data_IF_185881549399
#
_entry.id   IF_185881549399
#
_cell.length_a   1.000
_cell.length_b   1.000
_cell.length_c   1.000
_cell.angle_alpha   90.00
_cell.angle_beta   90.00
_cell.angle_gamma   90.00
#
_symmetry.space_group_name_H-M   'P 1'
#
loop_
_entity.id
_entity.type
_entity.pdbx_description
1 polymer ?
#
# COMPACT_ATOMS: atom_id res chain seq x y z
N UNK A 1 -3.17 19.32 -6.50
CA UNK A 1 -4.28 19.47 -5.50
C UNK A 1 -4.37 20.69 -4.32
N UNK A 2 -5.14 21.19 -4.05
CA UNK A 2 -5.21 22.07 -2.24
C UNK A 2 -6.13 21.02 -1.46
N UNK A 3 -5.14 19.93 -0.66
CA UNK A 3 -5.48 19.09 0.41
C UNK A 3 -6.64 19.93 1.19
N UNK A 4 -7.29 19.50 1.14
CA UNK A 4 -8.57 20.28 2.18
C UNK A 4 -7.67 19.95 3.85
N UNK A 5 -7.79 20.42 4.56
CA UNK A 5 -6.67 21.35 5.23
C UNK A 5 -7.86 20.52 6.85
N UNK A 6 -8.53 20.77 6.54
CA UNK A 6 -10.02 20.25 7.33
C UNK A 6 -10.11 18.64 7.50
N UNK A 7 -10.26 17.74 6.08
CA UNK A 7 -9.77 16.39 6.39
C UNK A 7 -8.67 15.96 6.76
N UNK A 8 -7.39 16.74 6.41
CA UNK A 8 -5.76 16.08 6.88
C UNK A 8 -6.00 16.02 8.82
N UNK A 9 -6.42 17.21 8.88
CA UNK A 9 -6.45 17.16 10.36
C UNK A 9 -7.62 16.32 10.87
N UNK A 10 -8.55 16.04 10.51
CA UNK A 10 -9.52 14.84 11.00
C UNK A 10 -8.72 13.73 11.04
N UNK A 11 -8.02 13.29 9.57
CA UNK A 11 -7.55 12.25 9.46
C UNK A 11 -6.72 11.62 10.56
N UNK A 12 -6.15 12.65 10.70
CA UNK A 12 -5.17 12.34 11.88
C UNK A 12 -5.24 12.64 12.56
N UNK A 13 -6.13 13.41 13.83
CA UNK A 13 -7.03 13.36 15.06
C UNK A 13 -7.30 11.49 15.24
N UNK A 14 -8.56 10.68 13.86
CA UNK A 14 -8.40 9.56 14.04
C UNK A 14 -7.49 8.57 14.34
N UNK A 15 -6.03 8.86 13.39
CA UNK A 15 -5.11 8.41 13.82
C UNK A 15 -4.55 7.89 15.53
N UNK A 16 -4.34 9.39 15.86
CA UNK A 16 -3.67 9.02 17.23
C UNK A 16 -4.64 8.70 18.36
N UNK A 17 -6.13 8.88 17.43
CA UNK A 17 -6.83 7.75 18.39
C UNK A 17 -7.00 6.51 18.48
N UNK A 18 -7.00 5.96 17.59
CA UNK A 18 -6.73 4.76 17.04
C UNK A 18 -5.55 3.81 17.90
N UNK A 19 -4.36 4.73 17.83
CA UNK A 19 -2.75 4.28 18.56
C UNK A 19 -2.91 4.32 19.73
N UNK A 20 -3.93 5.60 20.19
CA UNK A 20 -4.33 5.32 22.11
C UNK A 20 -4.99 4.23 22.25
N UNK A 21 -5.79 4.06 21.86
CA UNK A 21 -7.04 3.00 22.25
C UNK A 21 -6.30 1.12 21.41
N UNK A 22 -5.25 1.54 20.98
CA UNK A 22 -4.94 -0.18 20.99
C UNK A 22 -3.63 -0.73 22.04
N UNK A 23 -3.54 0.48 22.86
CA UNK A 23 -2.48 0.28 23.88
C UNK A 23 -1.19 0.37 23.87
N UNK A 24 -0.96 0.92 23.01
CA UNK A 24 0.89 0.55 22.27
C UNK A 24 1.61 1.56 23.04
N UNK A 25 3.00 2.04 22.85
CA UNK A 25 3.48 2.81 23.85
C UNK A 25 3.04 4.45 23.25
N UNK A 26 2.84 5.03 24.49
CA UNK A 26 2.11 6.85 24.26
C UNK A 26 3.57 7.52 23.25
N UNK A 27 3.41 7.54 22.00
CA UNK A 27 4.39 8.21 21.23
C UNK A 27 4.16 9.67 21.80
N UNK A 28 5.53 10.60 21.62
CA UNK A 28 5.34 12.54 21.59
C UNK A 28 4.78 12.40 20.49
N UNK A 29 3.89 13.60 20.63
CA UNK A 29 3.15 14.52 19.34
C UNK A 29 3.89 14.13 18.20
N UNK A 30 5.27 14.85 17.90
CA UNK A 30 6.35 14.74 17.11
C UNK A 30 6.12 13.59 16.42
N UNK A 31 6.57 12.13 17.24
CA UNK A 31 6.42 10.83 16.61
C UNK A 31 5.09 10.68 16.10
N UNK A 32 4.17 10.90 16.82
CA UNK A 32 2.93 10.49 16.43
C UNK A 32 2.40 11.69 14.67
N UNK A 33 2.84 12.43 15.00
CA UNK A 33 3.01 13.05 13.40
C UNK A 33 4.00 12.40 12.17
N UNK A 34 5.34 11.92 12.94
CA UNK A 34 6.50 11.09 11.82
C UNK A 34 5.28 9.72 11.35
N UNK A 35 4.83 8.66 12.50
CA UNK A 35 4.47 7.66 11.91
C UNK A 35 3.04 7.70 10.94
N UNK A 36 2.38 9.06 11.40
CA UNK A 36 1.11 9.23 10.06
C UNK A 36 1.42 9.45 9.42
N UNK A 37 2.45 10.54 8.81
CA UNK A 37 2.82 10.98 7.39
C UNK A 37 3.82 9.69 7.02
N UNK A 38 4.14 8.67 7.43
CA UNK A 38 4.85 7.33 6.73
C UNK A 38 3.68 6.68 6.34
N UNK A 39 2.17 6.26 7.07
CA UNK A 39 1.34 5.57 7.14
C UNK A 39 0.89 6.06 5.74
N UNK A 40 0.47 7.47 5.80
CA UNK A 40 -0.17 8.47 4.63
C UNK A 40 0.74 8.12 3.24
N UNK A 41 1.71 8.58 3.45
CA UNK A 41 2.90 7.59 2.40
C UNK A 41 2.40 6.33 1.64
N UNK A 42 2.46 5.13 2.36
CA UNK A 42 2.28 4.06 2.67
C UNK A 42 0.94 3.77 1.96
N UNK A 43 0.10 4.63 2.42
CA UNK A 43 -1.25 4.23 1.69
C UNK A 43 -1.46 4.85 0.86
N UNK A 44 -0.94 6.05 -0.23
CA UNK A 44 -0.65 6.78 -1.62
C UNK A 44 0.05 5.81 -2.54
N UNK A 45 0.77 5.05 -1.85
CA UNK A 45 1.72 4.51 -2.88
C UNK A 45 0.93 2.70 -3.23
N UNK A 46 0.36 2.56 -2.08
CA UNK A 46 -0.73 1.13 -2.19
C UNK A 46 -2.10 1.66 -3.06
N UNK A 47 -2.38 2.83 -3.07
CA UNK A 47 -3.35 2.97 -4.02
C UNK A 47 -2.89 3.44 -5.41
N UNK A 48 -1.78 3.75 -5.36
CA UNK A 48 -1.44 3.82 -6.98
C UNK A 48 -0.80 3.12 -7.60
N UNK A 49 -0.32 1.84 -6.61
CA UNK A 49 -0.43 0.39 -6.91
C UNK A 49 -1.32 -0.54 -7.51
N UNK A 50 -2.37 -0.31 -7.18
CA UNK A 50 -3.66 -0.96 -7.64
C UNK A 50 -3.86 -0.38 -8.79
N UNK A 51 -4.25 1.29 -8.57
CA UNK A 51 -4.65 2.15 -9.84
C UNK A 51 -3.77 1.41 -11.08
N UNK A 52 -2.76 1.19 -10.79
CA UNK A 52 -1.76 0.92 -12.07
C UNK A 52 -2.00 -0.49 -12.04
N UNK A 53 -2.62 -1.47 -11.23
CA UNK A 53 -2.66 -2.69 -11.76
C UNK A 53 -4.20 -3.17 -12.17
N UNK A 54 -4.86 -2.10 -11.98
CA UNK A 54 -6.32 -2.01 -12.72
C UNK A 54 -6.13 -1.46 -14.00
N UNK A 55 -5.63 -0.84 -14.46
CA UNK A 55 -5.28 0.19 -15.68
C UNK A 55 -4.55 -0.88 -16.98
N UNK A 56 -3.56 -1.89 -16.06
CA UNK A 56 -2.62 -3.06 -16.56
C UNK A 56 -3.99 -3.88 -17.35
N UNK A 57 -4.94 -4.20 -16.27
CA UNK A 57 -5.63 -5.56 -16.63
C UNK A 57 -6.14 -4.68 -17.91
N UNK A 58 -7.00 -3.40 -17.87
CA UNK A 58 -8.43 -2.84 -18.70
C UNK A 58 -7.22 -2.59 -20.14
N UNK A 59 -5.87 -2.75 -19.87
CA UNK A 59 -5.13 -2.55 -21.19
C UNK A 59 -4.74 -3.38 -21.80
N UNK A 60 -4.92 -5.02 -21.31
CA UNK A 60 -4.68 -5.97 -22.06
C UNK A 60 -3.37 -6.19 -21.84
N UNK A 61 -2.30 -5.22 -20.41
CA UNK A 61 -0.89 -5.68 -19.97
C UNK A 61 -0.57 -6.58 -19.25
N UNK A 62 -1.75 -7.67 -18.58
CA UNK A 62 -1.57 -8.60 -18.07
C UNK A 62 -1.66 -9.93 -18.81
N UNK A 63 -0.96 -11.33 -17.97
CA UNK A 63 -0.88 -12.43 -18.35
C UNK A 63 -1.45 -13.37 -17.62
N UNK A 64 -1.84 -14.17 -18.16
CA UNK A 64 -2.47 -15.93 -17.62
C UNK A 64 -1.33 -16.18 -16.69
N UNK A 65 -1.74 -16.62 -15.06
CA UNK A 65 -0.67 -17.18 -13.80
C UNK A 65 0.12 -18.23 -15.08
N UNK A 66 -0.60 -19.43 -15.10
CA UNK A 66 0.38 -20.45 -15.67
C UNK A 66 1.27 -20.17 -16.67
N UNK A 67 0.81 -19.04 -17.67
CA UNK A 67 1.64 -19.03 -18.63
C UNK A 67 2.77 -18.78 -18.22
N UNK A 68 2.64 -17.25 -16.85
CA UNK A 68 3.83 -16.39 -16.38
C UNK A 68 4.43 -17.66 -15.64
N UNK A 69 4.31 -18.95 -15.06
CA UNK A 69 4.72 -19.61 -13.94
C UNK A 69 5.74 -20.47 -15.28
N UNK A 70 5.34 -21.16 -16.43
CA UNK A 70 6.14 -21.88 -17.07
C UNK A 70 6.80 -21.28 -17.86
N UNK A 71 6.74 -19.91 -18.22
CA UNK A 71 7.90 -19.61 -18.71
C UNK A 71 8.90 -18.54 -17.59
N UNK A 72 8.43 -18.69 -16.54
CA UNK A 72 9.65 -18.32 -14.98
C UNK A 72 10.30 -19.82 -14.68
N UNK A 73 9.57 -20.90 -14.57
CA UNK A 73 10.09 -21.37 -14.13
C UNK A 73 11.40 -22.24 -15.61
N UNK A 74 10.74 -22.12 -16.80
CA UNK A 74 11.57 -22.73 -17.82
C UNK A 74 13.04 -21.71 -18.22
N UNK A 75 13.15 -20.63 -17.97
CA UNK A 75 13.77 -19.24 -18.18
C UNK A 75 14.66 -19.39 -16.54
N UNK A 76 14.37 -20.31 -15.48
CA UNK A 76 15.34 -20.55 -14.12
C UNK A 76 15.69 -21.63 -14.09
N UNK A 77 15.11 -22.84 -14.78
CA UNK A 77 15.50 -24.32 -14.74
C UNK A 77 14.85 -24.75 -13.51
N UNK A 78 13.64 -24.08 -12.97
CA UNK A 78 13.11 -24.74 -12.44
C UNK A 78 12.09 -25.98 -12.62
N UNK A 79 11.67 -27.13 -11.63
CA UNK A 79 10.81 -27.93 -12.30
C UNK A 79 9.60 -27.47 -11.81
N UNK A 80 8.37 -28.43 -12.99
CA UNK A 80 7.28 -28.02 -13.00
C UNK A 80 6.27 -28.40 -11.98
N UNK A 81 7.19 -29.86 -11.40
CA UNK A 81 6.51 -30.50 -10.54
C UNK A 81 6.59 -30.66 -9.27
N UNK A 82 7.12 -29.74 -8.62
CA UNK A 82 7.15 -29.43 -7.18
C UNK A 82 5.83 -28.32 -6.40
#
# INVERSE_FOLDING_TARGET
>A
MAVDTVEELESFHRFIADQLENGGAKPSPEECLRLWRAAQQERAETLAAIAEGLNDISAGRVKPLDDFDREFRTKHGIPQDA
#
